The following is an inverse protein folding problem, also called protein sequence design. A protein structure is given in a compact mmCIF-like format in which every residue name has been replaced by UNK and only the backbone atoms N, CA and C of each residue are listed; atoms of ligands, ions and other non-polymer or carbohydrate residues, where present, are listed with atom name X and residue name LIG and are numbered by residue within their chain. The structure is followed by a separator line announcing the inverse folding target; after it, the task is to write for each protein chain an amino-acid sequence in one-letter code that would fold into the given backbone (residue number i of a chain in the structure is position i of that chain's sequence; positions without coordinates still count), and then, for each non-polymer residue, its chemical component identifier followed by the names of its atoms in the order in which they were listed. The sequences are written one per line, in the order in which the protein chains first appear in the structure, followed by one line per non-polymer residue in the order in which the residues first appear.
data_IF_391667071063
#
_entry.id   IF_391667071063
#
_cell.length_a   1.000
_cell.length_b   1.000
_cell.length_c   1.000
_cell.angle_alpha   90.00
_cell.angle_beta   90.00
_cell.angle_gamma   90.00
#
_symmetry.space_group_name_H-M   'P 1'
#
loop_
_entity.id
_entity.type
_entity.pdbx_description
1 polymer ?
#
# COMPACT_ATOMS: atom_id res chain seq x y z
N UNK A 1 -18.10 -11.95 2.27
CA UNK A 1 -17.92 -10.79 2.07
C UNK A 1 -16.56 -11.06 2.46
N UNK A 2 -16.02 -11.66 3.94
CA UNK A 2 -14.51 -10.58 4.26
C UNK A 2 -13.33 -11.98 3.74
N UNK A 3 -13.20 -12.79 2.85
CA UNK A 3 -12.39 -13.39 1.94
C UNK A 3 -12.42 -12.96 0.97
N UNK A 4 -13.31 -12.05 0.68
CA UNK A 4 -13.29 -11.03 -0.98
C UNK A 4 -12.52 -9.97 -0.34
N UNK A 5 -12.93 -9.16 0.56
CA UNK A 5 -12.00 -8.05 0.99
C UNK A 5 -10.61 -8.67 1.61
N UNK A 6 -10.55 -9.10 2.00
CA UNK A 6 -9.17 -9.82 2.59
C UNK A 6 -8.10 -10.09 1.13
N UNK A 7 -8.72 -10.75 0.15
CA UNK A 7 -8.50 -11.01 -0.88
C UNK A 7 -7.89 -9.55 -2.08
N UNK A 8 -8.90 -8.74 -2.20
CA UNK A 8 -8.63 -6.95 -1.99
C UNK A 8 -7.56 -6.45 -1.76
N UNK A 9 -7.28 -6.31 -0.44
CA UNK A 9 -6.41 -6.06 0.25
C UNK A 9 -5.17 -6.16 -0.16
N UNK A 10 -4.69 -7.88 -0.49
CA UNK A 10 -3.78 -8.54 -0.58
C UNK A 10 -3.41 -8.47 -2.26
N UNK A 11 -4.39 -8.06 -3.20
CA UNK A 11 -3.77 -7.61 -4.49
C UNK A 11 -3.37 -6.49 -4.36
N UNK A 12 -3.80 -5.24 -3.52
CA UNK A 12 -3.68 -3.67 -4.00
C UNK A 12 -2.00 -3.81 -2.83
N UNK A 13 -1.61 -4.68 -2.11
CA UNK A 13 -0.24 -4.54 -1.61
C UNK A 13 0.57 -5.07 -2.79
N UNK A 14 0.29 -6.52 -2.82
CA UNK A 14 0.95 -7.19 -4.21
C UNK A 14 1.61 -6.06 -5.15
N UNK A 15 0.51 -5.15 -5.83
CA UNK A 15 1.13 -4.27 -6.81
C UNK A 15 1.54 -3.13 -6.71
N UNK A 16 1.49 -2.93 -5.61
CA UNK A 16 2.43 -1.75 -4.43
C UNK A 16 3.60 -2.13 -4.94
N UNK A 17 3.61 -3.42 -3.76
CA UNK A 17 5.39 -3.79 -3.92
C UNK A 17 6.43 -4.06 -5.23
N UNK A 18 5.14 -5.09 -5.81
CA UNK A 18 6.21 -5.61 -7.63
C UNK A 18 6.50 -4.27 -8.23
N UNK A 19 5.21 -3.07 -8.28
CA UNK A 19 5.90 -1.75 -8.91
C UNK A 19 6.42 -0.72 -8.39
N UNK A 20 6.91 -1.09 -6.39
CA UNK A 20 7.92 -0.36 -6.36
C UNK A 20 9.47 -0.79 -6.24
N UNK A 21 9.18 -2.51 -6.21
CA UNK A 21 10.28 -3.58 -6.52
C UNK A 21 10.76 -2.98 -7.72
N UNK A 22 9.86 -2.88 -8.84
CA UNK A 22 10.12 -2.71 -10.27
C UNK A 22 11.21 -1.56 -10.13
N UNK A 23 10.32 -0.54 -10.15
CA UNK A 23 10.80 0.88 -10.05
C UNK A 23 12.15 1.32 -9.49
N UNK A 24 12.62 1.04 -8.37
CA UNK A 24 13.52 1.10 -7.37
C UNK A 24 14.66 -0.13 -7.55
N UNK A 25 14.72 -1.35 -8.10
CA UNK A 25 15.94 -1.84 -8.35
C UNK A 25 15.95 -2.58 -9.86
N UNK A 26 14.79 -2.16 -10.76
CA UNK A 26 15.11 -2.35 -12.14
C UNK A 26 15.50 -1.21 -12.65
N UNK A 27 14.21 -0.27 -12.13
CA UNK A 27 14.11 1.27 -13.61
C UNK A 27 15.51 2.56 -12.78
N UNK A 28 15.37 2.52 -11.57
CA UNK A 28 16.24 3.39 -11.42
C UNK A 28 17.73 3.05 -10.68
N UNK A 29 17.75 1.87 -10.60
CA UNK A 29 19.30 1.44 -9.67
C UNK A 29 20.07 1.45 -11.38
N UNK A 30 21.28 2.30 -10.81
CA UNK A 30 22.43 2.25 -11.80
C UNK A 30 22.62 0.62 -11.59
N UNK A 31 23.53 0.27 -10.57
CA UNK A 31 24.19 -0.73 -10.46
C UNK A 31 23.51 -2.02 -11.25
N UNK A 32 21.99 -2.13 -11.25
CA UNK A 32 21.72 -2.82 -11.64
C UNK A 32 21.67 -3.04 -13.49
N UNK A 33 21.94 -1.73 -14.23
CA UNK A 33 22.21 -1.56 -15.31
C UNK A 33 23.93 -2.39 -15.85
N UNK A 34 24.44 -1.29 -14.98
CA UNK A 34 26.27 -1.65 -14.89
C UNK A 34 26.04 -2.93 -14.98
N UNK A 35 25.69 -4.34 -14.47
CA UNK A 35 25.31 -5.48 -13.95
C UNK A 35 24.90 -6.42 -14.90
N UNK A 36 24.22 -5.71 -16.41
CA UNK A 36 23.67 -6.32 -17.25
C UNK A 36 24.84 -6.21 -18.49
N UNK A 37 26.14 -5.89 -18.25
CA UNK A 37 27.27 -5.61 -19.03
C UNK A 37 28.57 -6.44 -18.28
N UNK A 38 29.29 -7.02 -18.86
CA UNK A 38 30.85 -7.77 -18.22
C UNK A 38 31.51 -6.56 -18.30
N UNK A 39 31.96 -5.95 -17.61
CA UNK A 39 33.17 -4.52 -16.81
C UNK A 39 34.41 -5.39 -17.17
N UNK A 40 35.30 -5.01 -17.87
CA UNK A 40 36.64 -5.30 -17.60
C UNK A 40 37.33 -4.77 -16.63
N UNK A 41 36.98 -4.21 -15.09
CA UNK A 41 37.16 -3.07 -14.30
C UNK A 41 36.83 -3.69 -12.81
N UNK A 42 37.53 -4.63 -12.00
CA UNK A 42 37.30 -4.97 -10.98
C UNK A 42 36.67 -4.28 -10.13
N UNK A 43 36.72 -2.88 -9.62
CA UNK A 43 36.01 -1.95 -8.82
C UNK A 43 34.60 -2.04 -9.47
N UNK A 44 34.15 -1.62 -10.64
CA UNK A 44 32.77 -1.86 -11.18
C UNK A 44 32.38 -3.31 -10.58
N UNK A 45 32.72 -3.87 -11.03
CA UNK A 45 32.56 -5.68 -10.67
C UNK A 45 32.03 -6.01 -9.10
N UNK A 46 33.11 -5.37 -8.29
CA UNK A 46 33.04 -5.19 -6.95
C UNK A 46 31.93 -4.58 -6.64
N UNK A 47 31.48 -3.23 -6.61
CA UNK A 47 30.33 -2.50 -6.50
C UNK A 47 29.02 -3.20 -6.93
N UNK A 48 29.15 -3.91 -8.08
CA UNK A 48 28.21 -4.66 -9.00
C UNK A 48 27.39 -5.64 -7.38
N UNK A 49 28.67 -6.45 -7.30
CA UNK A 49 28.38 -7.60 -6.28
C UNK A 49 27.83 -7.21 -4.74
N UNK A 50 28.54 -5.94 -4.43
CA UNK A 50 27.81 -5.38 -2.99
C UNK A 50 26.47 -4.94 -2.97
N UNK A 51 25.97 -4.54 -3.92
CA UNK A 51 24.78 -3.85 -4.23
C UNK A 51 24.04 -5.45 -4.44
N UNK A 52 24.13 -6.50 -4.80
CA UNK A 52 23.31 -7.83 -5.16
C UNK A 52 23.60 -8.22 -3.46
N UNK A 53 24.66 -8.28 -2.69
CA UNK A 53 24.26 -8.48 -1.72
C UNK A 53 23.94 -7.82 -0.19
N UNK A 54 23.80 -6.32 -0.64
CA UNK A 54 22.29 -5.54 -0.11
C UNK A 54 21.28 -5.74 -0.43
N UNK A 55 20.67 -5.87 -1.83
CA UNK A 55 19.56 -6.75 -2.28
C UNK A 55 19.42 -7.38 -1.24
N UNK A 56 19.84 -9.27 -1.14
CA UNK A 56 20.15 -10.28 -0.80
C UNK A 56 19.39 -10.06 0.94
N UNK A 57 20.30 -9.22 1.63
CA UNK A 57 20.39 -9.09 3.43
C UNK A 57 19.30 -7.82 3.64
N UNK A 58 18.77 -7.17 3.01
CA UNK A 58 17.54 -6.48 2.87
C UNK A 58 16.08 -7.40 3.04
N UNK A 59 16.22 -8.38 2.29
CA UNK A 59 14.90 -9.35 2.34
C UNK A 59 15.03 -10.52 2.64
N UNK A 60 13.66 -10.60 3.83
CA UNK A 60 13.46 -11.81 4.55
C UNK A 60 12.77 -12.73 3.54
N UNK A 61 13.30 -13.79 3.40
CA UNK A 61 12.38 -15.08 2.80
C UNK A 61 11.73 -14.28 1.74
N UNK A 62 12.67 -13.80 0.97
CA UNK A 62 12.26 -13.81 -0.38
C UNK A 62 11.76 -12.52 -0.98
N UNK A 63 11.18 -11.47 0.59
CA UNK A 63 10.40 -10.11 0.54
C UNK A 63 11.48 -9.08 1.08
N UNK A 64 11.71 -7.97 -0.12
CA UNK A 64 12.54 -6.80 0.82
C UNK A 64 11.82 -6.12 1.64
N UNK A 65 12.31 -5.92 2.82
CA UNK A 65 11.50 -5.49 3.91
C UNK A 65 11.15 -4.45 3.88
N UNK A 66 12.18 -3.14 3.36
CA UNK A 66 12.14 -1.63 3.21
C UNK A 66 10.86 -1.02 2.14
N UNK A 67 10.84 -2.08 0.94
CA UNK A 67 9.85 -1.52 -0.30
C UNK A 67 8.18 -2.13 0.26
N UNK A 68 8.48 -3.97 1.31
CA UNK A 68 7.18 -4.31 1.97
C UNK A 68 6.74 -2.87 2.84
N UNK A 69 7.52 -2.41 3.44
CA UNK A 69 6.77 -1.26 4.20
C UNK A 69 6.38 -0.09 3.12
N UNK A 70 7.18 0.56 2.26
CA UNK A 70 6.31 1.39 1.33
C UNK A 70 4.85 0.84 0.58
N UNK A 71 5.02 -0.30 0.49
CA UNK A 71 3.68 -0.77 -0.24
C UNK A 71 2.99 -0.95 0.34
N UNK A 72 2.71 -0.79 1.98
CA UNK A 72 2.12 -0.73 2.67
C UNK A 72 1.06 0.88 2.73
N UNK A 73 1.48 1.74 2.11
CA UNK A 73 0.61 3.13 2.15
C UNK A 73 0.06 3.16 1.08
N UNK A 74 -0.61 2.21 -0.12
CA UNK A 74 -1.64 2.42 -0.62
C UNK A 74 -2.97 1.83 0.09
N UNK A 75 -2.42 1.03 0.82
CA UNK A 75 -3.53 -0.08 1.84
C UNK A 75 -3.91 0.82 2.59
N UNK A 76 -3.55 1.44 3.33
CA UNK A 76 -3.46 2.33 4.27
C UNK A 76 -4.70 3.88 3.48
N UNK A 77 -4.44 4.00 2.94
CA UNK A 77 -4.98 5.20 1.84
C UNK A 77 -6.65 4.70 1.50
N UNK A 78 -6.64 3.05 0.86
CA UNK A 78 -7.95 2.42 0.76
C UNK A 78 -8.69 2.47 2.10
N UNK A 79 -7.33 2.20 3.32
CA UNK A 79 -8.30 2.08 4.28
C UNK A 79 -9.40 3.71 4.76
N UNK A 80 -8.47 4.28 4.58
CA UNK A 80 -8.94 5.49 5.23
C UNK A 80 -10.14 6.28 4.33
N UNK A 81 -9.73 5.79 2.73
CA UNK A 81 -10.92 6.05 1.83
C UNK A 81 -12.01 5.65 1.83
N UNK A 82 -12.15 4.65 2.84
CA UNK A 82 -13.45 3.98 2.86
C UNK A 82 -13.97 4.41 4.12
N UNK A 83 -13.11 4.71 5.15
CA UNK A 83 -13.99 5.40 6.64
C UNK A 83 -14.47 6.62 5.94
N UNK A 84 -13.35 7.58 5.35
CA UNK A 84 -14.31 9.05 4.81
C UNK A 84 -15.46 9.06 4.42
N UNK A 85 -15.65 7.77 3.44
CA UNK A 85 -16.88 7.70 2.40
C UNK A 85 -18.03 7.48 3.38
N UNK A 86 -17.56 6.57 4.64
CA UNK A 86 -18.96 5.95 5.49
C UNK A 86 -19.02 7.38 6.13
N UNK A 87 -18.14 8.09 6.84
CA UNK A 87 -18.44 9.25 7.38
C UNK A 87 -19.55 10.11 6.82
N UNK A 88 -18.95 10.33 5.51
CA UNK A 88 -19.75 11.11 4.26
C UNK A 88 -21.15 10.59 4.54
N UNK A 89 -21.17 9.67 4.26
CA UNK A 89 -22.78 8.75 4.31
C UNK A 89 -23.23 9.21 5.72
N UNK A 90 -22.58 8.87 6.46
CA UNK A 90 -23.15 9.00 7.96
C UNK A 90 -23.53 10.10 8.21
N UNK A 91 -23.09 11.63 7.78
CA UNK A 91 -23.62 12.84 7.91
C UNK A 91 -24.86 13.02 7.74
N UNK A 92 -25.21 12.59 6.56
CA UNK A 92 -26.60 12.37 6.26
C UNK A 92 -27.74 12.32 7.59
N UNK A 93 -27.52 11.81 8.30
CA UNK A 93 -28.31 11.66 10.14
C UNK A 93 -27.80 12.89 11.18
N UNK A 94 -28.68 14.02 11.21
CA UNK A 94 -28.58 14.94 12.36
C UNK A 94 -27.31 14.74 13.23
N UNK A 95 -27.60 13.78 14.48
CA UNK A 95 -26.97 13.16 15.39
C UNK A 95 -25.57 13.15 14.65
N UNK A 96 -24.95 12.38 14.07
CA UNK A 96 -23.75 11.79 13.41
C UNK A 96 -23.04 13.11 12.70
N UNK A 97 -23.81 14.65 12.35
CA UNK A 97 -23.69 15.82 11.67
C UNK A 97 -23.09 16.44 12.88
N UNK A 98 -24.22 16.89 13.89
CA UNK A 98 -23.72 17.61 15.34
C UNK A 98 -22.23 17.37 15.68
N UNK A 99 -22.44 15.75 16.08
CA UNK A 99 -20.88 15.12 16.65
C UNK A 99 -19.27 15.34 16.15
N UNK A 100 -19.65 15.66 14.70
CA UNK A 100 -18.68 15.54 13.37
C UNK A 100 -18.60 17.36 13.78
N UNK A 101 -18.71 17.98 13.61
CA UNK A 101 -18.84 19.46 13.55
C UNK A 101 -18.12 19.54 15.18
N UNK A 102 -18.70 19.21 16.15
CA UNK A 102 -18.24 19.87 17.46
C UNK A 102 -16.72 18.73 17.58
N UNK A 103 -16.45 17.58 17.17
CA UNK A 103 -15.11 17.04 17.20
C UNK A 103 -14.52 18.07 15.91
N UNK A 104 -14.38 18.39 15.31
CA UNK A 104 -13.73 19.24 14.45
C UNK A 104 -13.36 20.74 14.84
N UNK A 105 -14.38 21.06 15.56
CA UNK A 105 -14.66 22.54 16.26
C UNK A 105 -13.15 22.34 16.94
N UNK A 106 -13.66 21.30 18.29
CA UNK A 106 -12.40 21.68 19.42
C UNK A 106 -11.08 20.85 19.45
N UNK A 107 -10.48 21.62 19.12
CA UNK A 107 -8.59 20.62 19.19
C UNK A 107 -8.64 20.01 19.64
N UNK A 108 -8.82 19.80 21.25
CA UNK A 108 -8.86 18.73 21.80
C UNK A 108 -9.16 17.72 21.85
N UNK A 109 -10.35 17.27 20.86
CA UNK A 109 -11.30 16.45 20.70
C UNK A 109 -10.86 15.81 19.67
N UNK A 110 -10.59 17.01 18.48
CA UNK A 110 -9.98 16.54 17.17
C UNK A 110 -8.90 15.77 17.17
N UNK A 111 -7.39 16.20 17.62
CA UNK A 111 -6.35 15.52 18.07
C UNK A 111 -6.29 14.15 18.79
N UNK A 112 -7.21 13.61 19.66
CA UNK A 112 -7.79 12.30 20.27
C UNK A 112 -8.41 11.54 19.06
N UNK A 113 -9.25 11.84 18.53
CA UNK A 113 -10.27 11.33 17.01
C UNK A 113 -9.39 10.90 16.01
N UNK A 114 -7.66 11.64 15.40
CA UNK A 114 -6.97 11.16 14.77
C UNK A 114 -6.37 10.42 15.20
N UNK A 115 -5.85 10.11 16.31
CA UNK A 115 -5.11 9.17 16.80
C UNK A 115 -6.06 7.46 16.86
N UNK A 116 -7.17 7.63 17.03
CA UNK A 116 -8.17 6.80 17.36
C UNK A 116 -8.38 6.10 15.76
N UNK A 117 -8.78 6.68 14.74
CA UNK A 117 -8.57 6.56 13.70
C UNK A 117 -7.46 6.28 12.95
N UNK A 118 -6.20 6.42 13.26
CA UNK A 118 -5.10 5.55 13.04
C UNK A 118 -4.56 4.67 13.48
N UNK A 119 -5.00 4.28 14.82
CA UNK A 119 -5.14 2.71 15.45
C UNK A 119 -6.13 2.09 14.97
N UNK A 120 -7.18 2.58 14.32
CA UNK A 120 -8.50 1.59 14.00
C UNK A 120 -8.12 1.36 12.36
N UNK A 121 -7.23 2.02 11.28
CA UNK A 121 -6.61 1.95 10.15
C UNK A 121 -5.77 0.78 10.34
N UNK A 122 -4.93 1.07 10.94
CA UNK A 122 -3.74 0.11 11.73
C UNK A 122 -4.30 -1.85 11.85
N UNK A 123 -5.01 -1.30 12.60
CA UNK A 123 -6.11 -2.64 12.88
C UNK A 123 -6.31 -3.17 11.80
N UNK A 124 -7.28 -2.58 10.99
CA UNK A 124 -7.82 -3.30 9.71
C UNK A 124 -6.88 -4.32 8.98
N UNK A 125 -5.34 -2.77 8.80
CA UNK A 125 -4.52 -3.43 7.80
C UNK A 125 -3.94 -4.41 8.10
N UNK A 126 -3.45 -4.40 9.52
CA UNK A 126 -2.67 -5.94 9.80
C UNK A 126 -3.75 -7.35 10.38
N UNK A 127 -4.94 -6.75 10.48
CA UNK A 127 -5.72 -8.04 10.59
C UNK A 127 -6.05 -8.56 9.33
N UNK A 128 -6.17 -8.09 8.00
CA UNK A 128 -6.27 -7.97 6.47
C UNK A 128 -4.51 -9.11 5.94
N UNK A 129 -4.02 -8.40 6.22
CA UNK A 129 -2.28 -8.34 5.19
C UNK A 129 -1.57 -9.22 6.01
N UNK A 130 -1.11 -8.84 8.01
CA UNK A 130 -0.14 -9.19 8.68
C UNK A 130 0.09 -10.27 9.12
N UNK A 131 -1.75 -10.73 9.99
CA UNK A 131 -1.80 -11.47 10.68
C UNK A 131 -1.60 -13.34 10.05
N UNK A 132 -1.04 -13.86 10.84
CA UNK A 132 -0.36 -14.84 10.66
C UNK A 132 0.55 -15.15 9.05
N UNK A 133 1.12 -13.85 8.91
CA UNK A 133 1.48 -13.51 6.96
C UNK A 133 0.80 -14.21 6.24
N UNK A 134 -0.14 -13.66 6.34
CA UNK A 134 -1.52 -14.12 5.09
C UNK A 134 -1.01 -13.56 3.70
N UNK A 135 -0.28 -12.31 3.76
CA UNK A 135 0.33 -11.73 2.60
C UNK A 135 1.29 -12.26 1.82
N UNK A 136 1.69 -13.17 2.53
CA UNK A 136 3.17 -14.27 2.07
C UNK A 136 2.27 -15.39 1.27
N UNK A 137 1.57 -15.71 1.26
CA UNK A 137 0.56 -17.02 1.16
C UNK A 137 -0.33 -16.51 -0.13
N UNK A 138 -0.67 -15.16 -0.12
CA UNK A 138 -1.52 -14.27 -1.23
C UNK A 138 0.10 -14.08 -2.43
N UNK A 139 1.18 -13.76 -1.89
CA UNK A 139 2.26 -13.38 -2.85
C UNK A 139 2.29 -14.32 -3.51
N UNK A 140 2.65 -15.92 -3.08
CA UNK A 140 2.83 -17.23 -3.91
C UNK A 140 2.18 -17.57 -4.42
N UNK A 141 0.79 -17.27 -4.26
CA UNK A 141 -0.60 -17.66 -4.73
C UNK A 141 -0.57 -16.92 -6.34
N UNK A 142 -0.78 -15.76 -5.85
CA UNK A 142 -0.47 -14.35 -6.96
C UNK A 142 0.60 -14.78 -8.00
N UNK A 143 1.68 -15.26 -7.47
CA UNK A 143 2.85 -15.61 -8.48
C UNK A 143 2.77 -16.67 -9.10
N UNK A 144 1.85 -17.71 -8.70
CA UNK A 144 1.63 -19.07 -9.47
C UNK A 144 0.51 -19.10 -10.54
N UNK A 145 -0.58 -18.22 -10.15
CA UNK A 145 -1.96 -17.76 -11.12
C UNK A 145 -1.94 -17.13 -12.18
N UNK A 146 -0.55 -15.91 -12.16
CA UNK A 146 0.27 -15.14 -13.21
C UNK A 146 -1.13 -14.28 -13.44
N UNK A 147 -2.11 -14.25 -12.46
CA UNK A 147 -2.70 -13.00 -13.86
C UNK A 147 -2.68 -11.49 -13.42
N UNK A 148 -1.80 -10.89 -13.57
CA UNK A 148 -1.00 -10.09 -13.58
C UNK A 148 -1.52 -8.85 -14.04
N UNK A 149 -2.56 -8.84 -15.39
CA UNK A 149 -3.57 -7.57 -15.76
C UNK A 149 -4.62 -7.56 -14.53
N UNK A 150 -5.33 -8.67 -14.59
CA UNK A 150 -6.28 -8.76 -13.82
C UNK A 150 -6.06 -8.14 -12.55
N UNK A 151 -4.68 -7.97 -12.18
CA UNK A 151 -4.54 -7.66 -10.38
C UNK A 151 -4.22 -5.95 -10.85
N UNK A 152 -3.72 -5.84 -12.00
CA UNK A 152 -3.08 -4.18 -11.70
C UNK A 152 -4.67 -3.48 -12.63
N UNK A 153 -5.23 -4.74 -13.35
CA UNK A 153 -6.70 -3.83 -13.05
C UNK A 153 -7.47 -3.36 -12.44
N UNK A 154 -7.73 -4.35 -11.46
CA UNK A 154 -8.08 -4.07 -9.75
C UNK A 154 -7.51 -2.80 -9.25
N UNK A 155 -6.02 -2.79 -9.48
CA UNK A 155 -5.26 -1.79 -8.63
C UNK A 155 -5.31 -0.61 -9.48
N UNK A 156 -5.40 -0.21 -10.72
CA UNK A 156 -5.82 1.50 -11.35
C UNK A 156 -6.97 1.51 -11.17
N UNK A 157 -7.80 0.57 -11.47
CA UNK A 157 -9.60 0.88 -10.91
C UNK A 157 -9.59 1.42 -9.52
N UNK A 158 -9.27 1.09 -8.46
CA UNK A 158 -9.01 1.47 -7.27
C UNK A 158 -8.77 2.37 -6.87
N UNK A 159 -7.67 2.94 -7.83
CA UNK A 159 -7.01 4.24 -7.58
C UNK A 159 -7.96 5.25 -8.38
N UNK A 160 -8.59 5.23 -9.43
CA UNK A 160 -9.28 5.68 -10.30
C UNK A 160 -10.60 6.02 -9.12
N UNK A 161 -11.24 5.23 -9.03
CA UNK A 161 -12.57 5.70 -8.27
C UNK A 161 -12.03 6.52 -6.79
N UNK A 162 -11.04 6.58 -5.93
CA UNK A 162 -10.68 6.91 -4.88
C UNK A 162 -10.25 8.30 -5.69
N UNK A 163 -9.83 8.50 -6.88
CA UNK A 163 -9.41 9.50 -7.27
C UNK A 163 -10.56 10.92 -7.83
N UNK A 164 -11.54 10.16 -8.41
CA UNK A 164 -12.77 10.55 -8.92
C UNK A 164 -13.87 10.78 -7.70
N UNK A 165 -14.36 9.93 -6.63
CA UNK A 165 -14.55 9.99 -5.14
C UNK A 165 -14.48 11.50 -4.41
N UNK A 166 -13.05 11.72 -4.63
CA UNK A 166 -11.97 13.20 -3.88
C UNK A 166 -12.40 14.09 -4.73
N UNK A 167 -12.40 14.11 -6.24
CA UNK A 167 -12.83 15.17 -7.04
C UNK A 167 -13.88 15.30 -6.73
N UNK A 168 -15.12 14.52 -7.21
CA UNK A 168 -16.92 14.94 -6.62
C UNK A 168 -17.08 15.71 -5.16
N UNK A 169 -16.12 14.77 -4.16
CA UNK A 169 -16.05 15.66 -2.64
C UNK A 169 -15.63 17.16 -2.24
N UNK A 170 -14.39 17.38 -3.21
CA UNK A 170 -13.80 18.68 -3.81
C UNK A 170 -14.94 19.70 -3.85
N UNK A 171 -15.42 18.99 -5.26
CA UNK A 171 -16.35 19.96 -6.68
C UNK A 171 -17.69 20.35 -5.51
N UNK A 172 -17.94 19.40 -4.11
CA UNK A 172 -19.89 19.33 -3.74
C UNK A 172 -19.05 20.47 -2.17
N UNK A 173 -18.17 20.56 -2.30
CA UNK A 173 -17.95 21.75 -0.62
C UNK A 173 -17.77 22.74 -1.12
#
# INVERSE_FOLDING_TARGET
MKKMVEKYYNIIYYCAYKLLFYFLYRLINPYYWLGLKKWNNNYINRCILINKQLESDTSDKGIDTWISVLAIAPVYRISLWIIAVICIIGIQFSRIKTLLITAFISDSIFFPLLIVIGLFVYYINDYFLFKNSKYRMYFKQFDKEKKYVQYYGIYVFSIIIQFTTFYVLLKSL
#
